data_IF_796501302888
#
_entry.id   IF_796501302888
#
_cell.length_a   1.000
_cell.length_b   1.000
_cell.length_c   1.000
_cell.angle_alpha   90.00
_cell.angle_beta   90.00
_cell.angle_gamma   90.00
#
_symmetry.space_group_name_H-M   'P 1'
#
loop_
_entity.id
_entity.type
_entity.pdbx_description
1 polymer ?
#
# COMPACT_ATOMS: atom_id res chain seq x y z
N UNK A 1 -15.77 32.35 -11.47
CA UNK A 1 -16.15 30.62 -10.57
C UNK A 1 -14.65 30.00 -10.19
N UNK A 2 -15.14 30.19 -8.44
CA UNK A 2 -13.86 28.94 -7.53
C UNK A 2 -14.33 27.94 -8.00
N UNK A 3 -13.07 27.32 -8.37
CA UNK A 3 -13.32 26.02 -8.75
C UNK A 3 -12.59 25.42 -7.72
N UNK A 4 -14.07 24.55 -6.90
CA UNK A 4 -13.76 23.58 -5.52
C UNK A 4 -13.06 22.67 -5.87
N UNK A 5 -11.59 23.11 -5.70
CA UNK A 5 -10.61 21.79 -5.90
C UNK A 5 -11.27 20.89 -4.54
N UNK A 6 -11.62 19.70 -4.85
CA UNK A 6 -11.47 18.82 -4.29
C UNK A 6 -9.95 18.16 -3.14
N UNK A 7 -9.82 18.52 -2.01
CA UNK A 7 -9.01 18.22 -1.18
C UNK A 7 -7.89 16.50 -1.58
N UNK A 8 -6.75 16.47 -2.02
CA UNK A 8 -6.42 15.65 -2.72
C UNK A 8 -6.42 14.38 -1.50
N UNK A 9 -6.33 14.98 -0.30
CA UNK A 9 -6.44 13.61 1.33
C UNK A 9 -7.84 13.13 0.72
N UNK A 10 -8.87 13.68 0.62
CA UNK A 10 -9.87 13.25 0.43
C UNK A 10 -10.26 11.91 -0.69
N UNK A 11 -9.59 12.71 -2.35
CA UNK A 11 -9.23 11.92 -3.23
C UNK A 11 -8.66 10.18 -2.89
N UNK A 12 -7.76 10.75 -2.03
CA UNK A 12 -6.78 9.41 -2.06
C UNK A 12 -7.48 8.46 -0.81
N UNK A 13 -8.25 9.06 0.30
CA UNK A 13 -8.75 8.32 1.14
C UNK A 13 -10.24 7.51 0.45
N UNK A 14 -10.61 8.39 -0.26
CA UNK A 14 -12.05 8.03 -1.29
C UNK A 14 -11.47 6.79 -2.07
N UNK A 15 -10.25 7.02 -3.27
CA UNK A 15 -9.27 5.92 -4.01
C UNK A 15 -8.96 4.63 -2.63
N UNK A 16 -8.68 4.99 -2.00
CA UNK A 16 -7.77 3.77 -0.89
C UNK A 16 -9.13 2.74 -0.69
N UNK A 17 -10.31 3.11 -0.70
CA UNK A 17 -11.22 3.00 0.32
C UNK A 17 -12.38 1.81 -0.88
N UNK A 18 -12.37 2.50 -2.04
CA UNK A 18 -12.49 2.13 -3.48
C UNK A 18 -11.76 0.56 -3.88
N UNK A 19 -10.36 1.05 -3.69
CA UNK A 19 -9.36 -0.61 -4.22
C UNK A 19 -9.71 -1.41 -3.06
N UNK A 20 -10.04 -1.10 -1.39
CA UNK A 20 -10.33 -2.30 -0.87
C UNK A 20 -11.64 -3.12 -0.76
N UNK A 21 -12.36 -1.90 -1.68
CA UNK A 21 -14.20 -2.29 -2.00
C UNK A 21 -14.20 -3.65 -3.08
N UNK A 22 -13.31 -3.07 -4.20
CA UNK A 22 -13.18 -3.71 -5.11
C UNK A 22 -12.02 -4.91 -5.28
N UNK A 23 -10.89 -5.37 -4.15
CA UNK A 23 -9.79 -5.87 -4.45
C UNK A 23 -10.12 -6.82 -3.29
N UNK A 24 -11.07 -6.16 -1.33
CA UNK A 24 -11.18 -7.25 -0.33
C UNK A 24 -12.06 -8.32 -0.26
N UNK A 25 -13.15 -8.02 -1.62
CA UNK A 25 -13.65 -9.28 -1.82
C UNK A 25 -13.24 -10.44 -2.12
N UNK A 26 -11.96 -10.43 -3.34
CA UNK A 26 -11.43 -11.56 -3.34
C UNK A 26 -10.40 -11.68 -2.42
N UNK A 27 -9.52 -10.88 -1.80
CA UNK A 27 -8.61 -10.83 -0.81
C UNK A 27 -9.08 -12.06 0.68
N UNK A 28 -11.12 -11.61 1.20
CA UNK A 28 -10.98 -12.22 1.91
C UNK A 28 -11.52 -13.81 1.63
N UNK A 29 -11.98 -13.96 0.13
CA UNK A 29 -12.16 -15.43 -0.21
C UNK A 29 -11.27 -16.68 -0.54
N UNK A 30 -10.18 -15.51 -1.44
CA UNK A 30 -9.17 -16.50 -1.77
C UNK A 30 -7.80 -15.41 -1.69
N UNK A 31 -7.27 -15.53 -0.56
CA UNK A 31 -6.42 -14.54 -0.28
C UNK A 31 -4.89 -15.22 -1.03
N UNK A 32 -5.31 -16.58 -1.38
CA UNK A 32 -3.98 -17.14 -1.89
C UNK A 32 -4.58 -17.51 -3.66
N UNK A 33 -5.71 -17.52 -3.89
CA UNK A 33 -6.30 -17.76 -5.13
C UNK A 33 -6.72 -16.92 -6.38
N UNK A 34 -6.82 -17.69 -7.21
CA UNK A 34 -7.47 -17.06 -8.82
C UNK A 34 -8.14 -15.61 -8.32
N UNK A 35 -7.62 -14.51 -9.48
CA UNK A 35 -8.19 -13.42 -8.71
C UNK A 35 -8.65 -12.93 -10.22
N UNK A 36 -9.94 -12.38 -10.69
CA UNK A 36 -9.80 -11.88 -12.31
C UNK A 36 -9.58 -10.62 -12.74
N UNK A 37 -9.92 -10.14 -13.72
CA UNK A 37 -9.05 -9.19 -14.72
C UNK A 37 -9.60 -7.78 -14.09
N UNK A 38 -10.60 -7.79 -13.36
CA UNK A 38 -10.89 -6.11 -12.95
C UNK A 38 -10.10 -5.89 -11.80
N UNK A 39 -10.38 -6.70 -10.43
CA UNK A 39 -9.00 -6.15 -9.59
C UNK A 39 -7.49 -6.19 -10.06
N UNK A 40 -6.79 -6.64 -10.94
CA UNK A 40 -5.68 -6.28 -11.73
C UNK A 40 -6.10 -5.03 -12.05
N UNK A 41 -6.58 -4.72 -12.98
CA UNK A 41 -7.16 -3.32 -13.08
C UNK A 41 -6.97 -2.44 -12.42
N UNK A 42 -8.06 -2.81 -11.39
CA UNK A 42 -8.23 -1.38 -9.69
C UNK A 42 -6.33 -1.66 -9.39
N UNK A 43 -6.19 -2.52 -9.12
CA UNK A 43 -4.40 -2.34 -8.41
C UNK A 43 -3.87 -1.45 -9.21
N UNK A 44 -3.43 -1.94 -10.62
CA UNK A 44 -2.72 -0.98 -11.68
C UNK A 44 -3.21 0.57 -11.40
N UNK A 45 -4.53 0.83 -11.59
CA UNK A 45 -4.94 2.00 -11.37
C UNK A 45 -4.81 2.29 -10.28
N UNK A 46 -4.37 2.14 -9.12
CA UNK A 46 -3.90 2.60 -7.41
C UNK A 46 -2.37 2.57 -7.26
N UNK A 47 -1.65 1.82 -8.23
CA UNK A 47 -0.66 1.75 -8.57
C UNK A 47 0.13 3.19 -9.04
N UNK A 48 -0.81 3.24 -10.22
CA UNK A 48 -0.42 4.84 -10.92
C UNK A 48 -0.85 5.34 -10.29
N UNK A 49 -1.73 5.39 -9.22
CA UNK A 49 -2.03 7.05 -8.65
C UNK A 49 -0.97 6.96 -7.83
N UNK A 50 -0.32 5.83 -6.80
CA UNK A 50 0.48 6.19 -5.74
C UNK A 50 1.32 6.78 -6.56
N UNK A 51 2.24 5.76 -7.77
CA UNK A 51 3.47 6.92 -7.95
C UNK A 51 2.93 7.75 -8.89
N UNK A 52 2.09 8.49 -9.16
CA UNK A 52 1.61 9.71 -10.00
C UNK A 52 1.88 10.74 -8.67
N UNK A 53 1.06 10.15 -7.56
CA UNK A 53 1.19 11.06 -6.42
C UNK A 53 2.70 11.50 -5.86
N UNK A 54 3.39 10.21 -5.81
CA UNK A 54 4.89 11.09 -5.83
C UNK A 54 5.36 11.85 -6.73
N UNK A 55 5.26 12.12 -7.99
CA UNK A 55 5.68 13.05 -8.41
C UNK A 55 5.09 14.03 -8.60
N UNK A 56 3.46 14.05 -8.90
CA UNK A 56 3.65 15.35 -8.94
C UNK A 56 2.50 16.17 -8.00
N UNK A 57 2.56 15.32 -7.03
CA UNK A 57 2.12 16.23 -5.46
C UNK A 57 2.88 16.92 -4.85
N UNK A 58 2.80 18.70 -5.41
CA UNK A 58 3.87 19.82 -4.78
C UNK A 58 3.35 20.32 -3.63
N UNK A 59 1.88 20.09 -2.36
CA UNK A 59 1.46 20.84 -1.34
C UNK A 59 1.85 19.40 -0.79
N UNK A 60 2.96 20.23 0.64
CA UNK A 60 3.29 19.46 1.52
C UNK A 60 2.65 19.17 2.48
N UNK A 61 1.34 19.24 2.27
CA UNK A 61 0.19 18.50 3.79
C UNK A 61 0.06 17.43 3.04
N UNK A 62 -0.18 17.02 1.70
CA UNK A 62 -0.35 16.14 1.08
C UNK A 62 0.72 15.07 0.45
N UNK A 63 1.84 15.63 0.29
CA UNK A 63 3.26 14.98 0.36
C UNK A 63 3.79 14.32 1.68
N UNK A 64 3.28 15.19 2.83
CA UNK A 64 3.29 14.41 4.45
C UNK A 64 2.84 12.84 4.47
N UNK A 65 1.46 13.37 4.01
CA UNK A 65 0.15 12.27 3.94
C UNK A 65 1.13 11.07 2.89
N UNK A 66 1.50 11.44 1.80
CA UNK A 66 1.89 9.94 1.30
C UNK A 66 3.16 9.37 1.92
N UNK A 67 3.92 10.27 2.33
CA UNK A 67 5.18 10.09 3.12
C UNK A 67 5.02 9.26 4.35
N UNK A 68 3.65 9.53 4.95
CA UNK A 68 3.14 8.70 6.02
C UNK A 68 2.70 7.33 6.25
N UNK A 69 2.06 7.34 5.25
CA UNK A 69 1.14 6.12 4.15
C UNK A 69 2.57 5.34 3.92
N UNK A 70 3.44 5.59 2.71
CA UNK A 70 4.38 4.78 2.68
C UNK A 70 5.37 3.82 3.99
N UNK A 71 5.76 4.71 5.07
CA UNK A 71 6.30 4.77 5.79
C UNK A 71 5.54 3.13 7.02
N UNK A 72 4.11 3.95 6.79
CA UNK A 72 3.45 2.55 7.77
C UNK A 72 3.65 1.70 6.90
N UNK A 73 2.93 2.21 5.71
CA UNK A 73 3.03 0.62 4.40
C UNK A 73 4.14 0.15 4.94
N UNK A 74 5.57 0.94 4.55
CA UNK A 74 6.57 -0.75 4.69
C UNK A 74 6.75 -1.37 6.15
N UNK A 75 6.49 -0.88 6.91
CA UNK A 75 6.74 -1.56 8.34
C UNK A 75 5.32 -2.35 8.67
N UNK A 76 4.30 -2.46 7.86
CA UNK A 76 3.47 -2.67 7.86
C UNK A 76 3.44 -4.20 7.57
N UNK A 77 3.38 -4.16 6.17
CA UNK A 77 4.10 -5.13 5.08
C UNK A 77 5.03 -6.30 5.84
N UNK A 78 6.01 -5.35 6.72
CA UNK A 78 7.44 -6.62 6.64
C UNK A 78 6.81 -7.61 7.83
N UNK A 79 5.81 -6.53 9.22
CA UNK A 79 5.38 -7.70 9.83
C UNK A 79 4.20 -8.47 9.74
N UNK A 80 3.54 -8.27 8.48
CA UNK A 80 2.21 -8.85 7.71
C UNK A 80 3.62 -10.44 7.18
N UNK A 81 4.34 -10.40 6.80
CA UNK A 81 5.66 -11.10 6.22
C UNK A 81 6.25 -12.13 7.96
N UNK A 82 6.50 -11.52 8.51
CA UNK A 82 6.84 -12.08 9.94
C UNK A 82 5.98 -12.53 10.34
N UNK A 83 4.43 -11.90 10.56
CA UNK A 83 3.55 -13.04 10.93
C UNK A 83 3.43 -14.48 10.24
N UNK A 84 3.28 -13.93 9.06
CA UNK A 84 3.00 -15.52 8.41
C UNK A 84 4.34 -16.88 8.39
N UNK A 85 5.16 -16.08 8.38
CA UNK A 85 6.29 -16.82 8.96
C UNK A 85 6.12 -17.78 10.20
N UNK A 86 5.57 -17.20 11.17
CA UNK A 86 5.34 -18.00 12.86
C UNK A 86 3.68 -19.13 12.87
N UNK A 87 3.23 -18.43 11.79
CA UNK A 87 1.79 -19.28 11.38
C UNK A 87 2.30 -20.35 11.99
N UNK A 88 2.88 -21.34 11.03
CA UNK A 88 3.01 -22.98 11.06
C UNK A 88 3.40 -23.27 12.61
N UNK A 89 4.18 -22.59 13.50
CA UNK A 89 4.53 -22.81 15.11
C UNK A 89 3.43 -22.48 15.74
N UNK A 90 2.77 -21.17 15.46
CA UNK A 90 1.93 -20.48 16.60
C UNK A 90 0.29 -20.54 16.41
N UNK A 91 0.12 -21.11 15.53
CA UNK A 91 -1.23 -20.89 15.06
C UNK A 91 -2.03 -21.54 16.21
N UNK A 92 -2.22 -22.33 17.03
CA UNK A 92 -2.87 -22.92 18.01
C UNK A 92 -3.02 -22.35 19.50
N UNK A 93 -2.38 -21.05 19.43
CA UNK A 93 -1.99 -20.07 19.95
C UNK A 93 -2.76 -18.68 20.46
N UNK A 94 -3.50 -18.46 21.86
CA UNK A 94 -4.54 -17.07 21.92
C UNK A 94 -3.54 -15.80 21.36
N UNK A 95 -2.27 -15.70 22.24
CA UNK A 95 -1.57 -14.40 21.46
C UNK A 95 -1.57 -14.51 20.19
N UNK A 96 -1.02 -15.46 19.22
CA UNK A 96 -1.09 -15.21 18.24
C UNK A 96 -2.37 -14.84 17.18
N UNK A 97 -3.59 -15.29 17.70
CA UNK A 97 -4.85 -15.27 17.69
C UNK A 97 -5.11 -13.53 17.05
N UNK A 98 -4.50 -12.68 18.73
CA UNK A 98 -4.51 -11.61 18.60
C UNK A 98 -3.43 -10.42 17.44
N UNK A 99 -2.30 -11.22 17.43
CA UNK A 99 -1.01 -10.84 16.16
C UNK A 99 -1.93 -10.90 14.62
N UNK A 100 -2.46 -12.12 14.56
CA UNK A 100 -2.82 -12.29 13.55
C UNK A 100 -4.06 -11.63 13.21
N UNK A 101 -5.26 -10.95 14.09
CA UNK A 101 -6.10 -10.04 13.72
C UNK A 101 -5.41 -8.58 13.54
N UNK A 102 -4.68 -8.24 14.42
CA UNK A 102 -3.46 -7.16 13.64
C UNK A 102 -3.15 -6.89 12.53
N UNK A 103 -2.34 -7.90 11.95
CA UNK A 103 -2.05 -8.37 10.75
C UNK A 103 -3.17 -8.28 9.61
N UNK A 104 -4.06 -8.58 10.02
CA UNK A 104 -5.32 -8.47 9.26
C UNK A 104 -5.93 -7.04 9.04
N UNK A 105 -5.75 -6.29 9.77
CA UNK A 105 -6.00 -4.33 9.39
C UNK A 105 -5.00 -4.40 9.03
N UNK A 106 -3.53 -4.60 9.16
CA UNK A 106 -2.45 -3.81 7.87
C UNK A 106 -2.30 -4.55 6.64
N UNK A 107 -3.19 -5.93 6.59
CA UNK A 107 -3.33 -6.51 5.00
C UNK A 107 -4.26 -5.68 4.27
N UNK A 108 -5.37 -5.19 4.89
CA UNK A 108 -6.52 -3.98 4.46
C UNK A 108 -6.37 -3.07 3.97
N UNK A 109 -5.03 -2.50 4.64
CA UNK A 109 -4.89 -1.08 4.18
C UNK A 109 -3.57 -0.92 3.22
N UNK A 110 -2.77 -2.25 3.38
CA UNK A 110 -1.40 -1.65 2.75
C UNK A 110 -1.27 -2.96 1.55
N UNK A 111 -2.05 -4.28 1.64
CA UNK A 111 -1.78 -5.01 0.91
C UNK A 111 -2.89 -5.07 -0.65
N UNK A 112 -4.03 -5.36 0.18
CA UNK A 112 -5.59 -5.47 -0.69
C UNK A 112 -6.00 -4.17 -1.82
N UNK A 113 -4.89 -3.16 -1.62
CA UNK A 113 -5.44 -2.24 -2.48
C UNK A 113 -4.56 -2.75 -3.68
N UNK A 114 -3.32 -3.47 -3.72
CA UNK A 114 -2.76 -3.97 -4.74
C UNK A 114 -3.18 -4.96 -5.14
N UNK A 115 -3.80 -5.82 -4.51
CA UNK A 115 -4.10 -7.16 -4.35
C UNK A 115 -4.19 -8.60 -5.53
N UNK A 116 -4.60 -7.44 -6.36
CA UNK A 116 -4.88 -7.99 -7.82
C UNK A 116 -3.86 -8.23 -8.81
N UNK A 117 -3.19 -7.74 -8.47
CA UNK A 117 -1.33 -8.17 -9.13
C UNK A 117 -0.97 -8.96 -8.85
N UNK A 118 -1.40 -9.66 -7.45
CA UNK A 118 -1.09 -11.33 -6.99
C UNK A 118 -1.47 -11.96 -8.02
N UNK A 119 -2.27 -11.74 -8.87
CA UNK A 119 -3.13 -12.74 -10.00
C UNK A 119 -1.87 -12.96 -11.00
N UNK A 120 -0.69 -12.31 -10.83
CA UNK A 120 0.49 -12.15 -11.50
C UNK A 120 1.75 -13.36 -11.45
N UNK A 121 1.79 -12.74 -10.10
CA UNK A 121 3.15 -13.62 -9.02
C UNK A 121 2.83 -14.97 -8.71
N UNK A 122 1.32 -15.32 -8.63
CA UNK A 122 0.96 -16.73 -8.27
C UNK A 122 1.55 -16.65 -6.71
N UNK A 123 2.03 -15.95 -5.56
CA UNK A 123 2.16 -15.94 -4.46
C UNK A 123 1.00 -16.02 -3.42
N UNK A 124 1.61 -16.53 -1.84
CA UNK A 124 0.88 -16.34 -0.77
C UNK A 124 0.49 -15.32 -0.43
N UNK A 125 -0.21 -14.88 0.42
CA UNK A 125 -0.16 -13.10 0.76
C UNK A 125 0.48 -12.39 1.68
N UNK A 126 1.73 -13.89 2.21
CA UNK A 126 2.40 -13.55 3.53
C UNK A 126 3.61 -12.92 2.38
N UNK A 127 4.05 -13.67 1.07
CA UNK A 127 4.73 -13.77 0.31
C UNK A 127 4.89 -12.44 -0.11
N UNK A 128 3.32 -12.38 -0.91
CA UNK A 128 3.20 -11.37 -1.35
C UNK A 128 2.85 -9.33 -0.19
N UNK A 129 3.07 -9.91 0.47
CA UNK A 129 3.52 -8.31 1.51
C UNK A 129 4.96 -8.56 1.59
N UNK A 130 5.34 -9.27 0.93
CA UNK A 130 6.86 -8.86 1.10
C UNK A 130 7.68 -8.31 -0.32
N UNK A 131 6.73 -8.61 -1.28
CA UNK A 131 6.71 -7.74 -2.32
C UNK A 131 6.44 -6.39 -2.56
N UNK A 132 5.14 -6.12 -1.79
CA UNK A 132 4.54 -4.41 -1.12
C UNK A 132 5.49 -4.41 0.02
N UNK A 133 6.48 -4.72 0.50
CA UNK A 133 7.53 -4.11 1.30
C UNK A 133 8.51 -3.28 0.63
N UNK A 134 8.63 -4.48 -0.44
CA UNK A 134 10.07 -3.70 -1.69
C UNK A 134 9.54 -2.73 -2.05
N UNK A 135 8.03 -2.77 -2.83
CA UNK A 135 7.27 -1.38 -3.68
C UNK A 135 7.51 -0.08 -2.49
N UNK A 136 6.69 -0.43 -1.33
CA UNK A 136 7.38 0.37 -0.56
C UNK A 136 8.39 1.58 -0.22
N UNK A 137 9.16 0.51 -0.02
CA UNK A 137 10.80 0.69 0.05
C UNK A 137 11.39 1.70 -1.14
N UNK A 138 11.32 1.23 -2.34
CA UNK A 138 11.18 1.76 -3.51
C UNK A 138 10.97 3.28 -3.64
N UNK A 139 9.53 3.36 -3.21
CA UNK A 139 8.66 4.78 -2.75
C UNK A 139 9.26 5.26 -1.97
N UNK A 140 9.74 4.99 -0.65
CA UNK A 140 10.50 6.01 -0.02
C UNK A 140 11.38 6.86 -0.17
N UNK A 141 12.27 5.42 -1.00
CA UNK A 141 13.78 5.60 -1.40
C UNK A 141 13.41 7.14 -3.39
N UNK A 142 12.34 7.01 -3.59
CA UNK A 142 12.00 8.08 -4.63
C UNK A 142 11.68 9.46 -4.36
N UNK A 143 11.11 9.27 -2.83
CA UNK A 143 11.07 10.60 -2.30
C UNK A 143 11.46 11.28 -1.54
N UNK A 144 12.76 10.32 -0.87
CA UNK A 144 13.61 11.13 -0.44
C UNK A 144 14.72 11.80 -1.12
N UNK A 145 14.41 11.31 -2.56
CA UNK A 145 15.85 11.97 -3.50
C UNK A 145 14.84 12.47 -4.41
N UNK A 146 13.55 12.83 -4.38
CA UNK A 146 12.91 13.67 -4.36
C UNK A 146 13.09 15.10 -4.35
N UNK A 147 13.08 14.96 -3.03
CA UNK A 147 12.63 16.20 -1.65
C UNK A 147 14.35 16.60 -2.07
N UNK A 148 15.72 15.85 -2.06
CA UNK A 148 16.80 16.52 -1.61
C UNK A 148 17.05 16.74 -2.72
N UNK A 149 16.95 16.64 -4.34
CA UNK A 149 17.15 17.26 -5.14
C UNK A 149 16.44 18.75 -5.49
N UNK A 150 15.37 18.69 -4.93
CA UNK A 150 14.28 20.04 -4.97
C UNK A 150 14.80 21.30 -3.77
N UNK A 151 15.67 20.57 -3.02
CA UNK A 151 16.34 21.59 -1.93
C UNK A 151 17.64 21.70 -2.26
N UNK A 152 18.10 20.60 -3.19
CA UNK A 152 19.76 21.17 -3.43
C UNK A 152 19.52 22.35 -4.50
N UNK A 153 18.25 22.24 -5.71
CA UNK A 153 17.99 23.65 -6.70
C UNK A 153 17.87 25.04 -5.98
N UNK A 154 17.38 25.19 -4.68
CA UNK A 154 16.93 26.20 -3.72
C UNK A 154 18.16 26.59 -3.08
N UNK A 155 19.47 26.00 -3.45
CA UNK A 155 20.95 26.60 -2.48
C UNK A 155 21.80 27.17 -3.84
N UNK A 156 21.74 26.92 -5.11
CA UNK A 156 22.70 27.49 -6.54
C UNK A 156 21.64 28.44 -6.78
N UNK A 157 21.29 29.67 -5.52
CA UNK A 157 20.69 31.24 -6.52
C UNK A 157 21.34 31.86 -5.65
#
# INVERSE_FOLDING_TARGET
MRQRDLPYRFIFILGLLVMIGINGWSAMLHPDGTINGWQSIASVAWLIGLVGSLFYIKEDKSLRLMVWYIRIGLVATLFIYGVSLLEGAFSETIWFDGLASVQFIFYFLFVVPLFGLNAWTDVLFGEFSLYMSVLYGIALITLHVKVWNDASRHLDY
#
